data_IF_681646918615
#
_entry.id   IF_681646918615
#
_cell.length_a   1.000
_cell.length_b   1.000
_cell.length_c   1.000
_cell.angle_alpha   90.00
_cell.angle_beta   90.00
_cell.angle_gamma   90.00
#
_symmetry.space_group_name_H-M   'P 1'
#
loop_
_entity.id
_entity.type
_entity.pdbx_description
1 polymer ?
#
# COMPACT_ATOMS: atom_id res chain seq x y z
N UNK A 1 26.37 -12.78 10.28
CA UNK A 1 25.61 -12.25 11.22
C UNK A 1 24.61 -11.37 9.94
N UNK A 2 23.48 -11.40 10.31
CA UNK A 2 22.23 -11.10 9.65
C UNK A 2 22.13 -9.54 9.74
N UNK A 3 22.44 -9.03 8.41
CA UNK A 3 22.42 -7.35 8.53
C UNK A 3 21.17 -6.49 7.99
N UNK A 4 20.65 -5.79 8.08
CA UNK A 4 19.83 -5.41 7.82
C UNK A 4 20.07 -3.79 6.89
N UNK A 5 20.18 -3.63 5.91
CA UNK A 5 20.60 -2.38 4.78
C UNK A 5 19.17 -1.72 4.31
N UNK A 6 19.15 -0.61 4.56
CA UNK A 6 18.30 0.44 4.23
C UNK A 6 18.79 1.16 3.09
N UNK A 7 18.09 1.92 2.14
CA UNK A 7 18.56 2.33 0.96
C UNK A 7 17.61 3.87 0.84
N UNK A 8 17.55 4.88 0.89
CA UNK A 8 16.65 6.06 0.46
C UNK A 8 16.81 6.19 -0.86
N UNK A 9 15.71 6.09 -1.87
CA UNK A 9 15.75 6.85 -3.19
C UNK A 9 15.42 8.22 -3.45
N UNK A 10 16.44 8.53 -3.70
CA UNK A 10 16.76 10.39 -3.49
C UNK A 10 15.94 10.64 -4.80
N UNK A 11 15.10 12.05 -4.61
CA UNK A 11 14.15 12.22 -6.41
C UNK A 11 15.59 12.54 -7.50
N UNK A 12 14.91 12.55 -8.33
CA UNK A 12 16.36 12.67 -9.65
C UNK A 12 15.44 13.39 -10.41
N UNK A 13 14.29 13.69 -10.67
CA UNK A 13 13.18 14.82 -11.30
C UNK A 13 12.14 15.46 -10.70
N UNK A 14 11.62 16.80 -11.01
CA UNK A 14 11.23 17.30 -10.11
C UNK A 14 9.76 16.48 -10.13
N UNK A 15 8.53 16.80 -9.36
CA UNK A 15 6.92 15.90 -9.51
C UNK A 15 6.64 16.21 -10.61
N UNK A 16 5.74 15.53 -11.01
CA UNK A 16 5.45 15.96 -12.61
C UNK A 16 3.65 16.31 -12.39
N UNK A 17 3.40 17.67 -12.89
CA UNK A 17 2.12 17.98 -12.43
C UNK A 17 1.85 18.02 -10.93
N UNK A 18 0.44 17.91 -10.64
CA UNK A 18 -0.20 18.13 -9.67
C UNK A 18 0.46 16.61 -8.29
N UNK A 19 1.01 16.18 -8.69
CA UNK A 19 1.79 14.48 -7.71
C UNK A 19 2.02 15.23 -6.55
N UNK A 20 2.15 14.61 -5.74
CA UNK A 20 2.09 14.95 -4.33
C UNK A 20 2.72 13.81 -3.91
N UNK A 21 3.82 13.55 -2.61
CA UNK A 21 4.35 12.83 -2.01
C UNK A 21 3.21 12.03 -1.09
N UNK A 22 3.45 10.82 -0.54
CA UNK A 22 2.88 10.20 0.27
C UNK A 22 2.46 10.85 1.56
N UNK A 23 3.63 11.60 2.08
CA UNK A 23 3.58 12.41 3.58
C UNK A 23 2.39 13.59 3.52
N UNK A 24 2.79 14.05 2.36
CA UNK A 24 1.83 15.17 2.19
C UNK A 24 0.30 14.74 2.21
N UNK A 25 -0.09 13.74 0.92
CA UNK A 25 -1.39 13.42 1.14
C UNK A 25 -1.73 12.94 2.58
N UNK A 26 -0.77 12.30 3.00
CA UNK A 26 -1.76 11.72 4.52
C UNK A 26 -1.68 12.80 5.46
N UNK A 27 -1.18 14.07 5.09
CA UNK A 27 -1.23 15.11 6.31
C UNK A 27 -2.30 16.26 6.14
N UNK A 28 -2.39 16.13 4.77
CA UNK A 28 -3.63 16.38 4.15
C UNK A 28 -5.29 16.17 4.73
N UNK A 29 -5.06 14.37 4.76
CA UNK A 29 -6.10 13.79 5.11
C UNK A 29 -6.35 13.88 6.62
N UNK A 30 -4.92 13.68 7.15
CA UNK A 30 -5.51 14.19 8.87
C UNK A 30 -5.81 15.71 9.26
N UNK A 31 -5.33 16.56 8.59
CA UNK A 31 -5.66 17.63 9.10
C UNK A 31 -7.11 18.27 8.41
N UNK A 32 -7.70 17.64 7.30
CA UNK A 32 -8.73 18.23 6.62
C UNK A 32 -9.77 17.09 8.04
N UNK A 33 -9.33 15.95 8.41
CA UNK A 33 -10.29 15.52 9.41
C UNK A 33 -10.10 16.32 10.67
N UNK A 34 -9.54 17.19 10.65
CA UNK A 34 -9.69 18.27 11.84
C UNK A 34 -8.78 17.23 12.91
N UNK A 35 -7.49 16.84 12.46
CA UNK A 35 -6.50 15.97 13.19
C UNK A 35 -4.99 16.88 13.11
N UNK A 36 -5.32 18.14 13.00
CA UNK A 36 -3.75 18.56 13.05
C UNK A 36 -3.12 18.74 14.73
N UNK A 37 -1.90 18.23 14.47
CA UNK A 37 -1.04 17.61 15.60
C UNK A 37 -0.75 19.47 16.10
N UNK A 38 -0.98 19.32 17.72
CA UNK A 38 -0.85 20.34 18.11
C UNK A 38 0.61 20.61 18.82
N UNK A 39 1.31 21.73 18.60
CA UNK A 39 2.88 22.59 18.61
C UNK A 39 3.51 22.34 17.37
N UNK A 40 2.79 22.32 16.29
CA UNK A 40 3.50 22.02 15.02
C UNK A 40 4.28 22.92 14.50
N UNK A 41 4.24 24.12 14.63
CA UNK A 41 4.88 25.47 14.34
C UNK A 41 5.74 26.06 15.31
N UNK A 42 5.86 25.51 16.34
CA UNK A 42 6.85 25.82 17.40
C UNK A 42 8.20 24.56 17.53
N UNK A 43 7.62 23.24 17.03
CA UNK A 43 8.63 22.25 16.30
C UNK A 43 9.18 22.59 14.64
N UNK A 44 8.33 23.15 14.16
CA UNK A 44 9.17 23.76 13.12
C UNK A 44 10.38 24.55 12.98
N UNK A 45 9.70 26.17 14.09
CA UNK A 45 10.93 26.51 14.65
C UNK A 45 12.24 25.94 15.23
N UNK A 46 11.96 25.41 15.74
CA UNK A 46 12.80 24.81 16.66
C UNK A 46 13.64 23.62 15.50
N UNK A 47 13.07 23.33 14.46
CA UNK A 47 13.55 22.40 13.49
C UNK A 47 14.86 23.59 12.56
N UNK A 48 14.13 24.61 12.45
CA UNK A 48 14.56 25.69 11.57
C UNK A 48 15.63 26.12 12.02
N UNK A 49 16.09 26.18 13.68
CA UNK A 49 17.07 26.42 14.43
C UNK A 49 18.34 25.43 14.57
N UNK A 50 18.12 24.20 15.16
CA UNK A 50 18.89 23.42 14.98
C UNK A 50 18.23 22.00 15.12
N UNK A 51 18.88 20.86 14.86
CA UNK A 51 18.18 19.84 15.60
C UNK A 51 18.38 19.03 16.81
N UNK A 52 19.45 19.93 17.21
CA UNK A 52 18.98 19.78 18.67
C UNK A 52 18.32 20.89 19.71
N UNK A 53 17.48 21.76 19.23
CA UNK A 53 16.31 22.63 19.87
C UNK A 53 15.18 21.65 19.58
N UNK A 54 14.80 21.17 17.89
CA UNK A 54 13.77 20.33 17.65
C UNK A 54 14.26 19.03 18.65
N UNK A 55 15.08 18.32 18.75
CA UNK A 55 14.57 16.97 20.05
C UNK A 55 14.30 17.31 21.49
N UNK A 56 14.97 18.81 21.66
CA UNK A 56 14.38 19.48 22.87
C UNK A 56 12.74 19.32 23.29
N UNK A 57 12.30 20.49 21.70
CA UNK A 57 11.16 21.08 21.96
C UNK A 57 10.13 19.69 21.51
N UNK A 58 10.18 18.82 20.70
CA UNK A 58 10.09 17.70 20.62
C UNK A 58 9.86 16.25 21.57
N UNK A 59 10.54 16.75 22.76
CA UNK A 59 10.75 15.77 23.95
C UNK A 59 9.89 16.61 24.96
N UNK A 60 9.68 17.63 24.81
CA UNK A 60 8.93 18.68 25.84
C UNK A 60 7.36 18.37 25.19
N UNK A 61 6.78 18.31 23.85
CA UNK A 61 5.73 18.61 23.62
C UNK A 61 5.24 16.94 23.57
N UNK A 62 6.16 15.88 23.32
CA UNK A 62 5.34 14.52 23.73
C UNK A 62 4.77 14.51 25.12
N UNK A 63 5.36 14.94 25.84
CA UNK A 63 5.39 15.11 27.47
C UNK A 63 3.82 15.63 27.68
N UNK A 64 3.87 16.89 26.97
CA UNK A 64 2.74 17.59 27.40
C UNK A 64 1.64 17.48 26.57
N UNK A 65 1.93 16.48 25.61
CA UNK A 65 0.95 16.30 24.42
C UNK A 65 0.89 14.61 24.02
N UNK A 66 0.21 13.88 25.00
CA UNK A 66 -0.27 12.65 24.51
C UNK A 66 -0.67 12.68 23.04
N UNK A 67 -1.28 12.62 22.68
CA UNK A 67 -2.08 12.92 21.22
C UNK A 67 -0.84 13.27 19.62
N UNK A 68 0.30 13.93 20.39
CA UNK A 68 1.45 14.70 19.44
C UNK A 68 1.76 12.58 19.18
N UNK A 69 1.92 11.89 19.75
CA UNK A 69 2.44 10.62 19.29
C UNK A 69 1.34 9.84 18.48
N UNK A 70 -0.21 10.05 18.11
CA UNK A 70 -0.63 9.55 17.67
C UNK A 70 -0.41 9.83 16.26
N UNK A 71 -0.05 11.22 15.93
CA UNK A 71 -0.15 12.12 14.76
C UNK A 71 1.24 12.00 14.37
N UNK A 72 1.84 11.59 14.84
CA UNK A 72 3.58 11.74 14.55
C UNK A 72 4.06 12.12 13.40
N UNK A 73 3.69 10.98 12.18
CA UNK A 73 4.32 11.02 10.69
C UNK A 73 3.82 12.58 10.51
N UNK A 74 2.98 13.42 10.66
CA UNK A 74 2.81 14.50 10.11
C UNK A 74 3.21 15.52 10.81
N UNK A 75 3.14 15.24 12.13
CA UNK A 75 3.99 16.31 12.88
C UNK A 75 5.21 16.56 12.50
N UNK A 76 6.22 15.33 11.98
CA UNK A 76 7.67 15.34 11.51
C UNK A 76 7.44 16.01 10.54
N UNK A 77 6.78 15.57 9.33
CA UNK A 77 6.16 15.35 8.08
C UNK A 77 6.49 17.72 8.12
N UNK A 78 5.16 18.15 8.58
CA UNK A 78 5.02 19.26 8.94
C UNK A 78 6.16 20.70 9.63
N UNK A 79 6.99 19.52 10.62
CA UNK A 79 7.89 20.58 11.44
C UNK A 79 9.30 19.80 10.60
N UNK A 80 9.69 19.26 10.74
CA UNK A 80 11.38 18.88 10.81
C UNK A 80 11.42 18.58 9.46
N UNK A 81 10.56 18.25 8.04
CA UNK A 81 10.41 18.25 6.96
C UNK A 81 10.83 19.64 5.96
N UNK A 82 10.14 20.57 6.80
CA UNK A 82 10.69 21.72 6.12
C UNK A 82 12.05 22.35 6.01
N UNK A 83 12.95 21.97 7.05
CA UNK A 83 14.38 22.14 6.90
C UNK A 83 15.07 21.14 5.92
N UNK A 84 14.42 19.71 5.85
CA UNK A 84 14.86 19.19 4.15
C UNK A 84 15.04 19.36 3.17
N UNK A 85 14.36 20.27 2.74
CA UNK A 85 14.21 20.84 1.62
C UNK A 85 13.69 19.37 0.94
N UNK A 86 14.01 19.42 -0.59
CA UNK A 86 13.54 17.54 -1.71
C UNK A 86 13.39 16.36 -0.54
N UNK A 87 14.06 16.24 0.52
CA UNK A 87 13.65 15.23 1.15
C UNK A 87 13.48 15.13 2.04
N UNK A 88 12.07 16.38 2.47
CA UNK A 88 11.21 16.86 3.33
C UNK A 88 10.46 15.39 3.15
N UNK A 89 9.39 14.60 3.00
CA UNK A 89 8.82 13.76 2.99
C UNK A 89 9.86 12.53 3.61
N UNK A 90 11.58 12.33 4.08
CA UNK A 90 12.11 11.68 4.60
C UNK A 90 11.56 12.14 6.02
N UNK A 91 11.32 12.87 6.70
CA UNK A 91 11.17 13.54 7.88
C UNK A 91 10.12 12.06 8.87
N UNK A 92 9.64 11.78 8.22
CA UNK A 92 8.62 10.72 8.79
C UNK A 92 9.79 9.67 8.85
N UNK A 93 10.31 9.30 8.43
CA UNK A 93 11.53 8.24 9.21
C UNK A 93 12.11 8.63 10.18
N UNK A 94 12.32 9.45 10.62
CA UNK A 94 13.03 10.39 12.54
C UNK A 94 11.92 9.20 13.40
N UNK A 95 11.07 8.91 13.22
CA UNK A 95 10.08 8.64 13.89
C UNK A 95 10.32 6.90 14.01
N UNK A 96 10.25 6.16 13.13
CA UNK A 96 11.32 4.79 13.25
C UNK A 96 12.79 4.91 13.37
N UNK A 97 13.84 5.52 13.28
CA UNK A 97 14.74 5.94 13.75
C UNK A 97 14.31 6.19 15.54
N UNK A 98 13.98 7.10 16.19
CA UNK A 98 13.50 6.35 17.89
C UNK A 98 13.18 4.99 17.83
N UNK A 99 12.13 4.83 17.35
CA UNK A 99 11.57 3.18 17.42
C UNK A 99 12.87 2.52 17.75
N UNK A 100 13.51 2.38 16.03
CA UNK A 100 14.88 1.44 16.57
C UNK A 100 15.67 1.79 17.25
N UNK A 101 16.05 2.86 17.81
CA UNK A 101 17.21 3.08 19.03
C UNK A 101 16.42 2.90 19.88
N UNK A 102 15.31 2.63 20.61
CA UNK A 102 14.19 2.18 21.95
C UNK A 102 14.74 0.49 21.63
N UNK A 103 14.25 -0.18 20.48
CA UNK A 103 13.83 -1.36 20.73
C UNK A 103 15.09 -2.65 20.41
N UNK A 104 16.33 -1.63 19.59
CA UNK A 104 16.91 -2.39 19.19
C UNK A 104 18.82 -1.71 18.90
N UNK A 105 19.09 -0.83 20.09
CA UNK A 105 20.21 0.07 20.09
C UNK A 105 21.30 -0.97 20.01
N UNK A 106 21.90 -2.31 20.32
CA UNK A 106 22.94 -2.98 20.80
C UNK A 106 23.20 -3.57 18.97
N UNK A 107 21.95 -3.70 17.99
CA UNK A 107 21.98 -4.17 16.47
C UNK A 107 22.36 -2.95 16.06
N UNK A 108 22.23 -1.71 16.49
CA UNK A 108 22.93 -0.43 15.67
C UNK A 108 23.72 0.06 15.99
N UNK A 109 24.27 -0.19 16.90
CA UNK A 109 25.52 0.02 17.44
C UNK A 109 26.66 -1.14 17.12
N UNK A 110 25.87 -2.08 17.13
CA UNK A 110 27.20 -3.75 15.96
C UNK A 110 26.88 -2.90 14.93
N UNK A 111 26.71 -2.13 14.30
CA UNK A 111 26.25 -1.96 13.00
C UNK A 111 27.33 -0.62 12.69
N UNK A 112 27.95 0.21 13.72
CA UNK A 112 28.40 0.71 13.83
C UNK A 112 28.28 2.54 14.41
N UNK A 113 27.01 2.86 14.17
CA UNK A 113 26.38 3.51 14.66
C UNK A 113 27.08 3.90 16.62
N UNK A 114 26.66 5.14 16.66
CA UNK A 114 26.87 5.97 17.88
C UNK A 114 25.89 6.32 18.88
N UNK A 115 26.18 6.69 19.83
CA UNK A 115 25.06 7.23 20.76
C UNK A 115 23.94 6.46 21.70
N UNK A 116 23.45 7.09 22.21
CA UNK A 116 22.24 6.25 22.97
C UNK A 116 20.65 6.92 23.09
N UNK A 117 19.63 5.93 23.05
CA UNK A 117 18.10 7.05 22.94
C UNK A 117 18.04 7.99 21.68
N UNK A 118 17.80 8.64 21.90
CA UNK A 118 17.56 10.11 20.92
C UNK A 118 18.68 10.54 20.17
N UNK A 119 19.91 10.29 20.58
CA UNK A 119 21.43 10.64 20.34
C UNK A 119 21.37 9.73 18.93
N UNK A 120 21.28 8.42 19.26
CA UNK A 120 21.44 7.24 17.99
C UNK A 120 20.61 6.94 17.52
N UNK A 121 19.14 7.52 17.63
CA UNK A 121 18.07 7.55 16.74
C UNK A 121 18.66 8.94 15.46
N UNK A 122 18.94 10.21 16.35
CA UNK A 122 19.82 11.12 15.28
C UNK A 122 20.64 10.57 14.36
N UNK A 123 21.41 9.87 14.83
CA UNK A 123 22.90 9.54 13.84
C UNK A 123 22.40 8.69 13.43
N UNK A 124 20.99 7.41 13.40
CA UNK A 124 20.84 6.71 12.56
C UNK A 124 20.18 7.69 11.27
N UNK A 125 19.22 8.15 11.71
CA UNK A 125 18.57 9.02 10.42
C UNK A 125 19.45 9.88 9.74
N UNK A 126 20.71 10.99 10.53
CA UNK A 126 21.15 11.72 9.13
C UNK A 126 22.40 10.50 8.06
N UNK A 127 22.61 9.47 9.16
CA UNK A 127 23.47 8.63 8.58
C UNK A 127 22.85 7.92 7.26
N UNK A 128 21.45 7.90 7.38
CA UNK A 128 20.54 7.23 6.16
C UNK A 128 20.17 8.36 5.18
N UNK A 129 20.30 9.32 5.54
CA UNK A 129 20.03 10.75 4.66
C UNK A 129 21.50 10.75 3.53
N UNK A 130 22.88 10.74 4.61
CA UNK A 130 23.85 11.00 3.79
C UNK A 130 23.64 9.56 3.11
N UNK A 131 23.88 8.66 3.11
CA UNK A 131 24.00 7.46 2.60
C UNK A 131 23.28 7.15 0.76
N UNK A 132 23.91 7.46 0.16
CA UNK A 132 23.90 8.04 -1.41
C UNK A 132 23.06 6.63 -1.89
N UNK A 133 24.42 5.38 -1.66
CA UNK A 133 23.94 4.30 -2.01
C UNK A 133 23.57 3.60 -0.92
N UNK A 134 22.64 3.64 0.13
CA UNK A 134 22.37 3.04 1.01
C UNK A 134 22.96 2.70 1.96
N UNK A 135 22.92 1.91 3.82
CA UNK A 135 24.19 1.61 4.58
C UNK A 135 23.66 0.05 5.32
N UNK A 136 24.11 -0.42 6.13
CA UNK A 136 23.54 -2.03 6.76
C UNK A 136 23.74 -0.78 8.19
N UNK A 137 22.53 -0.87 8.40
CA UNK A 137 21.79 0.37 9.36
C UNK A 137 21.78 -0.72 11.09
N UNK A 138 21.58 -1.92 11.00
CA UNK A 138 21.56 -3.14 11.95
C UNK A 138 22.11 -4.39 11.37
N UNK A 139 22.96 -4.66 12.56
CA UNK A 139 23.48 -6.31 12.85
C UNK A 139 23.30 -6.93 14.05
N UNK A 140 22.66 -8.19 13.91
CA UNK A 140 22.66 -8.92 14.77
C UNK A 140 23.10 -10.19 14.60
N UNK A 141 23.42 -10.83 15.62
CA UNK A 141 23.66 -12.01 16.08
C UNK A 141 22.92 -13.16 16.14
N UNK A 142 23.51 -14.58 15.79
CA UNK A 142 22.11 -15.23 15.89
C UNK A 142 22.18 -15.93 17.09
N UNK A 143 23.08 -16.23 17.58
CA UNK A 143 22.57 -16.53 19.20
C UNK A 143 21.25 -16.01 20.05
N UNK A 144 21.79 -14.13 19.89
CA UNK A 144 20.84 -13.78 21.08
C UNK A 144 19.59 -13.23 20.21
N UNK A 145 18.94 -13.98 18.51
CA UNK A 145 17.84 -13.52 17.67
C UNK A 145 16.46 -13.97 18.99
N UNK A 146 16.73 -15.17 19.58
CA UNK A 146 15.63 -15.80 20.65
C UNK A 146 15.23 -14.98 21.44
N UNK A 147 16.12 -13.96 22.20
CA UNK A 147 16.33 -13.16 23.24
C UNK A 147 14.94 -12.44 22.64
N UNK A 148 14.75 -11.68 21.38
CA UNK A 148 13.91 -11.31 20.62
C UNK A 148 12.29 -11.34 20.81
N UNK A 149 12.16 -12.88 21.40
CA UNK A 149 10.97 -13.41 21.32
C UNK A 149 10.19 -13.28 22.70
N UNK A 150 8.77 -11.90 22.08
CA UNK A 150 8.33 -11.57 23.39
C UNK A 150 7.10 -12.53 23.96
N UNK A 151 6.81 -13.50 23.49
CA UNK A 151 5.76 -14.31 24.04
C UNK A 151 6.09 -14.92 25.32
N UNK A 152 4.98 -14.52 26.45
CA UNK A 152 5.27 -14.72 27.89
C UNK A 152 6.44 -16.15 27.86
N UNK A 153 6.07 -17.04 27.52
CA UNK A 153 6.97 -18.77 27.61
C UNK A 153 7.77 -18.25 27.06
N UNK A 154 8.32 -17.39 26.08
CA UNK A 154 9.71 -17.28 24.99
C UNK A 154 9.86 -18.38 23.82
N UNK A 155 8.69 -18.73 23.57
CA UNK A 155 8.61 -19.73 22.66
C UNK A 155 7.68 -19.12 21.65
N UNK A 156 7.80 -19.89 19.93
CA UNK A 156 7.29 -19.76 19.10
C UNK A 156 5.94 -20.17 19.30
N UNK A 157 5.33 -19.92 18.93
CA UNK A 157 3.57 -20.21 18.85
C UNK A 157 3.47 -20.56 17.19
N UNK A 158 3.93 -21.48 16.62
CA UNK A 158 3.31 -21.99 15.48
C UNK A 158 1.71 -22.71 15.40
N UNK A 159 1.42 -23.19 16.24
CA UNK A 159 -0.01 -23.68 16.69
C UNK A 159 -0.69 -22.62 16.52
N UNK A 160 -1.98 -21.87 15.95
CA UNK A 160 -2.99 -20.88 16.03
C UNK A 160 -4.25 -21.74 16.27
N UNK A 161 -4.88 -21.74 17.03
CA UNK A 161 -6.12 -22.83 17.42
C UNK A 161 -7.25 -22.30 16.70
N UNK A 162 -6.92 -20.71 16.65
CA UNK A 162 -8.45 -20.53 15.40
C UNK A 162 -8.85 -20.52 14.36
N UNK A 163 -6.69 -20.77 13.97
CA UNK A 163 -6.57 -21.33 12.50
C UNK A 163 -6.51 -22.36 12.15
N UNK A 164 -6.33 -23.43 12.93
CA UNK A 164 -6.53 -25.17 12.58
C UNK A 164 -8.06 -25.33 13.01
N UNK A 165 -8.83 -24.58 13.64
CA UNK A 165 -10.09 -24.63 13.75
C UNK A 165 -11.00 -24.44 12.37
N UNK A 166 -10.44 -23.40 11.43
CA UNK A 166 -11.12 -23.02 10.33
C UNK A 166 -10.57 -23.99 9.33
N UNK A 167 -9.26 -24.54 9.39
CA UNK A 167 -8.82 -25.50 8.65
C UNK A 167 -9.79 -26.88 8.67
N UNK A 168 -9.82 -27.21 9.83
CA UNK A 168 -11.18 -27.84 9.81
C UNK A 168 -12.61 -28.11 9.18
N UNK A 169 -12.92 -26.78 9.62
CA UNK A 169 -14.16 -26.62 8.80
C UNK A 169 -14.25 -26.61 7.76
N UNK A 170 -13.21 -26.39 6.44
CA UNK A 170 -13.15 -26.64 4.90
C UNK A 170 -13.70 -27.75 4.60
N UNK A 171 -13.48 -28.54 5.63
CA UNK A 171 -13.76 -30.13 5.15
C UNK A 171 -14.96 -30.07 5.00
N UNK A 172 -16.26 -29.29 5.52
CA UNK A 172 -17.55 -29.74 5.80
C UNK A 172 -18.21 -28.15 5.03
N UNK A 173 -17.80 -27.50 4.39
CA UNK A 173 -18.20 -25.84 3.69
C UNK A 173 -17.85 -27.12 2.33
N UNK A 174 -19.57 -26.56 2.46
CA UNK A 174 -19.85 -26.39 0.51
C UNK A 174 -19.92 -25.64 -0.32
N UNK A 175 -19.10 -25.92 -1.36
CA UNK A 175 -18.44 -25.05 -2.70
C UNK A 175 -19.42 -23.62 -2.79
N UNK A 176 -19.44 -22.55 -2.60
CA UNK A 176 -20.07 -21.55 -3.08
C UNK A 176 -20.63 -21.48 -4.61
N UNK A 177 -21.30 -22.03 -4.47
CA UNK A 177 -21.90 -22.31 -5.99
C UNK A 177 -22.27 -20.77 -6.28
N UNK A 178 -22.02 -20.32 -7.73
CA UNK A 178 -22.64 -19.53 -8.58
C UNK A 178 -24.47 -19.59 -8.66
N UNK A 179 -24.59 -17.94 -8.02
CA UNK A 179 -26.36 -18.15 -8.38
C UNK A 179 -26.64 -17.90 -9.60
N UNK A 180 -28.14 -18.14 -10.11
CA UNK A 180 -28.52 -17.67 -10.95
C UNK A 180 -28.47 -15.87 -10.62
N UNK A 181 -28.35 -14.89 -10.06
CA UNK A 181 -28.12 -13.57 -10.28
C UNK A 181 -26.87 -13.21 -10.31
N UNK A 182 -25.96 -14.29 -10.36
CA UNK A 182 -24.45 -13.79 -10.17
C UNK A 182 -23.80 -14.88 -10.79
N UNK A 183 -24.01 -15.28 -12.01
CA UNK A 183 -23.42 -16.80 -12.36
C UNK A 183 -22.15 -17.06 -12.47
N UNK A 184 -21.27 -16.01 -12.73
CA UNK A 184 -19.35 -16.00 -12.12
C UNK A 184 -18.91 -15.40 -11.04
N UNK A 185 -17.94 -15.98 -11.07
CA UNK A 185 -17.02 -15.54 -10.49
C UNK A 185 -15.51 -14.57 -11.12
N UNK A 186 -16.01 -13.35 -10.62
CA UNK A 186 -14.84 -12.52 -11.10
C UNK A 186 -13.73 -12.54 -10.62
N UNK A 187 -12.06 -12.67 -11.07
CA UNK A 187 -11.00 -12.36 -10.35
C UNK A 187 -10.70 -10.78 -10.57
N UNK A 188 -11.27 -10.32 -9.65
CA UNK A 188 -10.20 -8.88 -9.78
C UNK A 188 -9.14 -8.76 -9.35
N UNK A 189 -8.35 -8.08 -10.41
CA UNK A 189 -7.14 -7.30 -10.03
C UNK A 189 -6.16 -8.35 -10.58
N UNK A 190 -6.33 -9.23 -11.71
CA UNK A 190 -5.14 -9.75 -12.37
C UNK A 190 -4.27 -9.17 -13.17
N UNK A 191 -2.68 -9.72 -12.58
CA UNK A 191 -1.98 -8.89 -13.02
C UNK A 191 -1.25 -9.25 -14.06
N UNK A 192 -1.61 -8.21 -15.23
CA UNK A 192 -0.91 -8.09 -16.53
C UNK A 192 0.65 -7.38 -16.79
N UNK A 193 0.71 -6.95 -18.09
CA UNK A 193 2.03 -6.56 -18.17
C UNK A 193 1.93 -4.77 -17.82
N UNK A 194 0.99 -4.60 -17.00
CA UNK A 194 0.95 -3.35 -17.15
C UNK A 194 0.47 -2.78 -15.91
N UNK A 195 0.36 -2.50 -14.47
CA UNK A 195 -0.57 -2.10 -13.03
C UNK A 195 0.11 -0.37 -12.94
N UNK A 196 -1.07 -0.58 -11.79
CA UNK A 196 -0.89 0.57 -11.40
C UNK A 196 0.58 0.95 -10.38
N UNK A 197 1.55 -0.23 -10.30
CA UNK A 197 2.38 -0.54 -9.42
C UNK A 197 3.54 -0.45 -10.40
N UNK A 198 3.22 -0.38 -11.36
CA UNK A 198 4.13 -0.70 -12.45
C UNK A 198 4.54 0.98 -13.22
N UNK A 199 5.81 0.94 -13.86
CA UNK A 199 6.36 2.02 -13.97
C UNK A 199 5.32 2.40 -15.55
N UNK A 200 4.84 1.44 -16.06
CA UNK A 200 3.99 1.93 -17.30
C UNK A 200 3.09 2.34 -17.29
N UNK A 201 2.06 3.38 -16.55
CA UNK A 201 0.66 3.72 -15.92
C UNK A 201 -0.06 4.44 -17.21
N UNK A 202 0.40 5.05 -18.06
CA UNK A 202 0.24 5.48 -19.23
C UNK A 202 -1.05 4.69 -20.35
N UNK A 203 -2.20 4.77 -20.41
CA UNK A 203 -2.87 4.21 -21.83
C UNK A 203 -1.64 4.00 -23.34
N UNK A 204 -1.17 5.11 -23.70
CA UNK A 204 -0.90 5.06 -24.72
C UNK A 204 0.59 4.54 -25.19
N UNK A 205 1.27 3.89 -23.93
CA UNK A 205 2.55 3.26 -23.90
C UNK A 205 2.15 1.82 -23.83
N UNK A 206 0.68 1.80 -23.11
CA UNK A 206 0.32 -0.18 -23.67
C UNK A 206 0.54 -0.37 -25.00
N UNK A 207 1.00 -1.43 -25.23
CA UNK A 207 0.94 -2.09 -26.72
C UNK A 207 0.20 -2.81 -26.75
N UNK A 208 -0.83 -3.59 -25.89
CA UNK A 208 -1.95 -3.97 -25.69
C UNK A 208 -2.37 -4.07 -25.14
N UNK A 209 -3.97 -4.54 -25.12
CA UNK A 209 -5.42 -4.50 -23.54
C UNK A 209 -4.58 -3.05 -23.06
N UNK A 210 -5.02 -1.90 -23.87
CA UNK A 210 -5.20 -0.67 -23.60
C UNK A 210 -6.24 -0.22 -22.26
N UNK A 211 -7.32 -0.58 -22.67
CA UNK A 211 -8.38 -0.65 -21.79
C UNK A 211 -8.35 -1.59 -20.52
N UNK A 212 -7.97 -3.02 -20.50
CA UNK A 212 -7.77 -3.56 -19.50
C UNK A 212 -9.42 -4.33 -19.97
N UNK A 213 -8.98 -5.18 -20.85
CA UNK A 213 -10.36 -6.10 -21.29
C UNK A 213 -10.64 -6.91 -20.13
N UNK A 214 -11.94 -7.93 -20.11
CA UNK A 214 -12.66 -8.45 -19.29
C UNK A 214 -12.12 -10.12 -19.95
N UNK A 215 -11.55 -11.00 -19.50
CA UNK A 215 -10.80 -11.93 -20.46
C UNK A 215 -12.46 -13.00 -20.11
N UNK A 216 -12.74 -13.82 -20.89
CA UNK A 216 -13.71 -14.70 -20.56
C UNK A 216 -13.75 -15.69 -21.31
N UNK A 217 -14.09 -17.36 -20.94
CA UNK A 217 -14.04 -18.24 -21.80
C UNK A 217 -15.10 -18.23 -22.92
N UNK A 218 -14.55 -18.78 -24.09
CA UNK A 218 -15.55 -19.05 -25.65
C UNK A 218 -16.65 -19.54 -25.62
N UNK A 219 -17.32 -20.24 -24.72
CA UNK A 219 -18.60 -20.99 -23.84
C UNK A 219 -19.45 -20.02 -23.69
N UNK A 220 -18.75 -19.42 -22.62
CA UNK A 220 -19.14 -18.14 -21.89
C UNK A 220 -19.63 -17.32 -22.60
N UNK A 221 -18.83 -16.78 -23.64
CA UNK A 221 -19.25 -15.41 -24.40
C UNK A 221 -20.34 -15.34 -24.83
N UNK A 222 -20.58 -17.36 -25.40
CA UNK A 222 -21.78 -17.56 -26.54
C UNK A 222 -22.83 -17.32 -25.55
N UNK A 223 -22.74 -17.90 -24.38
CA UNK A 223 -23.85 -18.15 -23.33
C UNK A 223 -24.10 -16.56 -23.21
N UNK A 224 -23.51 -15.56 -22.84
CA UNK A 224 -23.73 -14.26 -22.69
C UNK A 224 -23.97 -13.62 -24.01
N UNK A 225 -23.69 -13.80 -24.84
CA UNK A 225 -24.59 -13.38 -26.47
C UNK A 225 -23.32 -12.13 -26.87
N UNK A 226 -22.06 -12.27 -26.62
CA UNK A 226 -20.55 -11.28 -26.60
C UNK A 226 -19.35 -11.72 -27.65
N UNK A 227 -18.90 -10.56 -28.39
CA UNK A 227 -18.02 -11.14 -29.03
C UNK A 227 -17.07 -10.58 -28.63
N UNK A 228 -16.08 -10.74 -29.58
CA UNK A 228 -14.50 -10.24 -29.02
C UNK A 228 -14.31 -8.49 -29.42
N UNK A 229 -13.58 -8.10 -28.12
CA UNK A 229 -13.93 -6.70 -28.13
C UNK A 229 -15.40 -6.04 -28.05
N UNK A 230 -16.61 -6.15 -28.31
CA UNK A 230 -17.42 -6.31 -27.63
C UNK A 230 -17.66 -5.76 -26.39
N UNK A 231 -18.25 -4.73 -25.98
CA UNK A 231 -18.12 -4.60 -24.48
C UNK A 231 -19.50 -5.26 -23.81
N UNK A 232 -19.14 -5.03 -22.64
CA UNK A 232 -19.92 -5.98 -21.72
C UNK A 232 -20.31 -4.68 -20.26
N UNK A 233 -21.25 -4.90 -19.72
CA UNK A 233 -21.99 -4.86 -18.19
C UNK A 233 -21.33 -5.56 -17.16
N UNK A 234 -20.45 -4.86 -16.00
CA UNK A 234 -20.05 -5.92 -15.43
C UNK A 234 -20.88 -5.59 -14.16
N UNK A 235 -21.73 -6.56 -13.53
CA UNK A 235 -22.37 -6.13 -12.08
C UNK A 235 -22.34 -7.11 -10.95
N UNK A 236 -21.94 -6.62 -9.77
CA UNK A 236 -21.21 -7.03 -8.39
C UNK A 236 -22.69 -6.52 -7.68
N UNK A 237 -22.77 -6.86 -6.23
CA UNK A 237 -23.30 -6.58 -5.40
C UNK A 237 -22.49 -5.48 -5.04
N UNK A 238 -21.54 -4.73 -5.06
CA UNK A 238 -21.28 -3.24 -4.88
C UNK A 238 -21.39 -1.95 -5.81
N UNK A 239 -21.16 -2.50 -7.21
CA UNK A 239 -21.23 -1.39 -8.31
C UNK A 239 -21.07 -2.07 -9.30
N UNK A 240 -21.55 -1.51 -10.92
CA UNK A 240 -21.08 -1.79 -11.90
C UNK A 240 -20.13 -1.15 -12.38
N UNK A 241 -19.34 -1.49 -13.63
CA UNK A 241 -18.60 -1.21 -14.62
C UNK A 241 -18.34 -1.66 -15.79
N UNK A 242 -18.06 -0.97 -16.88
CA UNK A 242 -18.06 -1.55 -18.49
C UNK A 242 -16.80 -2.07 -18.94
N UNK A 243 -16.34 -2.89 -19.84
CA UNK A 243 -15.28 -3.17 -20.20
C UNK A 243 -15.22 -3.63 -21.69
N UNK A 244 -14.19 -4.04 -22.19
CA UNK A 244 -14.34 -4.68 -24.07
C UNK A 244 -14.06 -6.10 -23.00
N UNK A 245 -14.31 -7.27 -24.20
CA UNK A 245 -14.14 -8.38 -23.67
C UNK A 245 -12.92 -9.05 -24.49
N UNK A 246 -12.35 -9.95 -24.12
CA UNK A 246 -10.92 -10.66 -24.52
C UNK A 246 -11.64 -11.73 -24.16
N UNK A 247 -11.84 -12.48 -25.48
CA UNK A 247 -12.26 -14.08 -25.58
C UNK A 247 -10.83 -15.18 -25.53
N UNK A 248 -10.70 -15.76 -23.90
CA UNK A 248 -9.34 -16.84 -24.46
C UNK A 248 -9.96 -18.24 -23.56
N UNK A 249 -9.21 -19.03 -24.35
CA UNK A 249 -9.24 -20.63 -23.93
C UNK A 249 -8.31 -21.13 -22.78
N UNK A 250 -8.39 -20.17 -22.15
CA UNK A 250 -7.27 -20.14 -20.99
C UNK A 250 -8.08 -19.74 -19.40
N UNK A 251 -9.02 -19.42 -19.73
CA UNK A 251 -9.97 -19.34 -18.84
C UNK A 251 -11.08 -20.13 -18.63
N UNK A 252 -11.24 -20.45 -17.61
CA UNK A 252 -12.11 -21.67 -16.80
C UNK A 252 -14.03 -21.25 -16.90
N UNK A 253 -14.65 -21.98 -17.46
CA UNK A 253 -15.80 -21.89 -17.69
C UNK A 253 -16.47 -21.00 -16.21
N UNK A 254 -17.45 -20.12 -16.34
CA UNK A 254 -17.84 -19.43 -14.79
C UNK A 254 -17.37 -18.67 -14.43
N UNK A 255 -15.69 -18.24 -14.76
CA UNK A 255 -15.12 -17.68 -14.44
C UNK A 255 -14.46 -16.34 -15.44
N UNK A 256 -14.34 -14.99 -15.01
CA UNK A 256 -14.35 -13.89 -15.94
C UNK A 256 -13.24 -13.38 -14.89
N UNK A 257 -12.21 -12.44 -15.74
CA UNK A 257 -10.72 -11.55 -15.22
C UNK A 257 -10.71 -10.11 -15.11
N UNK A 258 -10.32 -9.40 -14.28
CA UNK A 258 -10.01 -7.80 -15.07
C UNK A 258 -8.96 -7.89 -14.48
N UNK A 259 -8.11 -6.59 -15.33
CA UNK A 259 -6.58 -6.60 -14.74
C UNK A 259 -7.06 -5.57 -13.91
N UNK A 260 -5.20 -5.37 -12.98
CA UNK A 260 -5.21 -4.59 -11.86
C UNK A 260 -4.82 -3.08 -12.66
N UNK A 261 -5.10 -2.23 -11.90
CA UNK A 261 -4.54 -0.81 -13.03
C UNK A 261 -4.79 -0.27 -13.60
N UNK A 262 -6.12 0.06 -13.60
CA UNK A 262 -7.10 0.69 -14.74
C UNK A 262 -8.00 1.59 -14.19
N UNK A 263 -8.95 1.93 -14.66
CA UNK A 263 -9.72 3.15 -14.15
C UNK A 263 -9.17 4.44 -13.49
N UNK A 264 -8.05 4.79 -14.32
CA UNK A 264 -7.37 6.16 -14.29
C UNK A 264 -7.67 7.36 -15.11
N UNK A 265 -8.17 8.93 -14.67
CA UNK A 265 -7.83 9.56 -16.50
C UNK A 265 -6.83 10.10 -16.83
N UNK A 266 -7.04 9.89 -17.92
CA UNK A 266 -5.55 10.28 -18.63
C UNK A 266 -6.15 11.17 -19.97
N UNK A 267 -5.57 12.38 -20.65
CA UNK A 267 -5.62 13.60 -21.46
C UNK A 267 -5.39 11.87 -23.34
N UNK A 268 -6.04 11.90 -23.90
CA UNK A 268 -6.20 11.75 -25.11
C UNK A 268 -5.37 12.28 -26.31
N UNK A 269 -5.02 12.04 -27.10
CA UNK A 269 -4.53 12.53 -28.65
C UNK A 269 -5.30 13.85 -28.66
N UNK A 270 -6.36 14.23 -28.16
CA UNK A 270 -6.88 15.85 -28.61
C UNK A 270 -6.93 16.67 -27.17
N UNK A 271 -6.31 16.09 -26.45
CA UNK A 271 -6.42 16.27 -24.67
C UNK A 271 -7.51 16.54 -24.20
N UNK A 272 -8.06 15.69 -24.56
CA UNK A 272 -9.45 15.40 -23.80
C UNK A 272 -9.50 13.95 -22.76
N UNK A 273 -10.04 14.62 -21.60
CA UNK A 273 -9.60 13.07 -20.72
C UNK A 273 -10.50 12.14 -20.14
N UNK A 274 -9.82 11.15 -20.17
CA UNK A 274 -10.58 9.72 -20.30
C UNK A 274 -10.65 8.71 -19.47
N UNK A 275 -11.41 8.18 -18.81
CA UNK A 275 -11.16 7.16 -18.30
C UNK A 275 -10.80 5.73 -18.83
N UNK A 276 -9.63 4.82 -18.87
CA UNK A 276 -9.55 4.06 -18.99
C UNK A 276 -9.69 2.97 -18.15
N UNK A 277 -10.43 1.75 -19.14
CA UNK A 277 -10.13 0.84 -18.29
C UNK A 277 -11.36 0.93 -17.18
N UNK A 278 -11.62 -0.55 -15.88
CA UNK A 278 -11.98 -0.56 -14.80
C UNK A 278 -11.28 -0.29 -13.28
N UNK A 279 -11.68 0.46 -12.52
CA UNK A 279 -11.04 0.76 -11.25
C UNK A 279 -12.09 -0.74 -10.47
N UNK A 280 -11.11 -1.55 -10.54
CA UNK A 280 -11.55 -2.87 -9.90
C UNK A 280 -12.02 -3.16 -8.59
N UNK A 281 -11.85 -1.88 -7.73
CA UNK A 281 -11.88 -1.61 -6.38
C UNK A 281 -13.40 -1.27 -6.43
N UNK A 282 -14.24 -0.72 -7.36
CA UNK A 282 -15.98 -0.35 -7.31
C UNK A 282 -16.61 -1.74 -7.46
N UNK A 283 -15.84 -2.72 -7.54
CA UNK A 283 -16.54 -4.08 -7.92
C UNK A 283 -16.58 -4.58 -7.00
N UNK A 284 -15.36 -4.66 -5.95
CA UNK A 284 -15.07 -5.29 -4.93
C UNK A 284 -15.95 -4.65 -3.66
N UNK A 285 -16.29 -5.61 -2.47
CA UNK A 285 -16.89 -4.93 -1.61
C UNK A 285 -15.60 -5.00 0.16
N UNK A 286 -16.04 -4.64 0.86
CA UNK A 286 -14.98 -4.41 2.20
C UNK A 286 -15.69 -5.07 3.21
N UNK A 287 -16.79 -5.57 3.02
CA UNK A 287 -17.69 -6.44 3.55
C UNK A 287 -17.13 -8.46 3.51
N UNK A 288 -16.92 -8.20 2.23
CA UNK A 288 -16.71 -9.57 1.44
C UNK A 288 -14.85 -9.68 1.54
N UNK A 289 -14.73 -10.18 2.86
CA UNK A 289 -13.47 -10.05 3.70
C UNK A 289 -12.48 -11.61 4.53
N UNK A 290 -11.92 -11.82 4.28
CA UNK A 290 -11.13 -12.67 5.15
C UNK A 290 -11.24 -12.53 6.82
N UNK A 291 -11.83 -13.33 7.37
CA UNK A 291 -12.49 -12.96 8.65
C UNK A 291 -11.18 -12.45 9.82
N UNK A 292 -10.15 -12.99 9.26
CA UNK A 292 -8.87 -13.12 10.31
C UNK A 292 -8.04 -11.61 9.74
N UNK A 293 -7.57 -11.66 8.76
CA UNK A 293 -6.85 -10.93 7.92
C UNK A 293 -7.41 -9.64 7.12
N UNK A 294 -8.75 -9.86 7.50
CA UNK A 294 -9.46 -8.75 7.01
C UNK A 294 -9.14 -8.35 5.29
N UNK A 295 -8.05 -9.12 5.13
CA UNK A 295 -8.02 -9.36 3.62
C UNK A 295 -9.10 -9.09 2.08
N UNK A 296 -9.82 -8.04 1.69
CA UNK A 296 -10.53 -8.57 0.95
C UNK A 296 -10.89 -9.48 -0.29
N UNK A 297 -11.80 -10.45 -0.19
CA UNK A 297 -11.94 -11.50 -1.36
C UNK A 297 -11.78 -11.11 -2.73
N UNK A 298 -10.55 -10.22 -3.88
CA UNK A 298 -10.18 -9.30 -4.69
C UNK A 298 -10.55 -10.87 -6.02
N UNK A 299 -10.09 -12.11 -5.60
CA UNK A 299 -10.09 -13.31 -6.28
C UNK A 299 -11.21 -14.23 -6.44
N UNK A 300 -12.46 -13.32 -6.01
CA UNK A 300 -13.88 -14.43 -5.62
C UNK A 300 -15.15 -13.93 -5.33
N UNK A 301 -14.73 -12.12 -6.40
CA UNK A 301 -16.17 -11.65 -6.55
C UNK A 301 -17.17 -12.08 -6.96
N UNK A 302 -18.79 -12.15 -6.88
CA UNK A 302 -20.00 -13.26 -7.24
C UNK A 302 -20.23 -11.44 -8.42
N UNK A 303 -20.36 -12.12 -9.29
CA UNK A 303 -20.72 -11.20 -11.19
C UNK A 303 -21.56 -11.88 -11.89
N UNK A 304 -22.21 -11.11 -12.58
CA UNK A 304 -22.84 -11.23 -13.84
C UNK A 304 -22.66 -10.13 -14.72
N UNK A 305 -22.76 -10.82 -15.71
CA UNK A 305 -22.09 -9.97 -17.41
C UNK A 305 -23.79 -9.53 -18.25
N UNK A 306 -23.85 -8.30 -18.74
CA UNK A 306 -25.09 -7.96 -19.82
C UNK A 306 -24.16 -7.23 -20.55
N UNK A 307 -24.63 -8.28 -21.83
CA UNK A 307 -24.11 -8.12 -23.28
C UNK A 307 -25.01 -6.31 -23.32
N UNK A 308 -23.62 -5.08 -23.89
CA UNK A 308 -24.09 -4.06 -24.34
C UNK A 308 -24.91 -3.76 -25.75
N UNK A 309 -25.59 -2.67 -26.26
CA UNK A 309 -25.64 -2.39 -27.39
C UNK A 309 -24.74 -2.37 -28.86
N UNK A 310 -24.41 -2.88 -29.39
CA UNK A 310 -23.01 -2.28 -30.36
C UNK A 310 -22.55 -0.95 -30.72
#
# INVERSE_FOLDING_TARGET
>A
MPSNYFHIRQPIFEPLGDTLPEAEIHSRLVEAMGGAPAGVEELAQAAESSREEFIETFTRLSTDNPDLGSKLPTALYRSLGQSLGQMGPAAVMFGSAMQASMRFPDSLRAAGLKGDGLELANNLFDSLLEAKSGMVFSTSDYASSFDRIKTPDGKIHIHIPELVEELRSLAQEEPASPSDAYPFVLTAGEHRSSTVNDVIRDPSWRKKDKDGALRIHPADASRVGVSEGQRVRIITKRGEAEAPIDISETMMEGQVSLPHGFGMEYPDETGEHRIHGVAVNELTDIEDRDWLALTPHHKHVRARLEALPS
#
